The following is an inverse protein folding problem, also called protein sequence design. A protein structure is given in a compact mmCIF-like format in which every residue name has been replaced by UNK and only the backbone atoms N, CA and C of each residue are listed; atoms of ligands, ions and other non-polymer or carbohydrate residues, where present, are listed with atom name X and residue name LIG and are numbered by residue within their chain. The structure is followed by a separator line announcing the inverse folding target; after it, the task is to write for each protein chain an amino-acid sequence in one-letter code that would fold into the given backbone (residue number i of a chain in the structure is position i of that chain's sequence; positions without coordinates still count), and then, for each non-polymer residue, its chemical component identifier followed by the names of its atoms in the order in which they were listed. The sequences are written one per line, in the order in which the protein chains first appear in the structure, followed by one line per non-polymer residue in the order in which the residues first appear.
data_IF_066260519882
#
_entry.id   IF_066260519882
#
_cell.length_a   1.000
_cell.length_b   1.000
_cell.length_c   1.000
_cell.angle_alpha   90.00
_cell.angle_beta   90.00
_cell.angle_gamma   90.00
#
_symmetry.space_group_name_H-M   'P 1'
#
loop_
_entity.id
_entity.type
_entity.pdbx_description
1 polymer ?
#
# COMPACT_ATOMS: atom_id res chain seq x y z
N UNK A 1 -17.16 -7.67 8.94
CA UNK A 1 -17.40 -7.64 8.68
C UNK A 1 -17.21 -7.09 8.07
N UNK A 2 -17.03 -7.32 7.74
CA UNK A 2 -17.02 -6.31 7.32
C UNK A 2 -16.70 -6.69 6.11
N UNK A 3 -18.04 -6.58 5.61
CA UNK A 3 -17.83 -6.11 5.27
C UNK A 3 -16.76 -5.89 4.49
N UNK A 4 -15.57 -5.87 4.62
CA UNK A 4 -14.47 -5.53 4.55
C UNK A 4 -13.83 -6.32 3.67
N UNK A 5 -14.59 -6.61 2.80
CA UNK A 5 -13.93 -7.48 1.53
C UNK A 5 -12.83 -7.13 0.69
N UNK A 6 -12.83 -5.82 0.44
CA UNK A 6 -11.82 -5.00 0.02
C UNK A 6 -11.04 -4.72 0.80
N UNK A 7 -11.04 -4.64 1.99
CA UNK A 7 -9.88 -4.23 3.05
C UNK A 7 -8.94 -5.07 3.45
N UNK A 8 -7.82 -4.43 2.80
CA UNK A 8 -6.04 -5.34 3.49
C UNK A 8 -5.63 -5.42 4.16
N UNK A 9 -5.46 -6.49 4.68
CA UNK A 9 -5.31 -7.03 6.19
C UNK A 9 -3.95 -5.78 6.32
N UNK A 10 -3.63 -5.03 7.36
CA UNK A 10 -2.51 -4.47 7.80
C UNK A 10 -1.57 -4.72 9.14
N UNK A 11 -1.37 -5.70 8.86
CA UNK A 11 -0.15 -6.37 9.74
C UNK A 11 0.77 -7.22 9.49
N UNK A 12 1.64 -7.65 10.05
CA UNK A 12 2.77 -8.70 10.02
C UNK A 12 2.77 -9.98 9.63
N UNK A 13 2.90 -10.09 8.39
CA UNK A 13 2.51 -11.31 8.51
C UNK A 13 3.79 -12.05 7.10
N UNK A 14 4.07 -12.97 7.58
CA UNK A 14 4.89 -13.85 6.52
C UNK A 14 6.13 -12.73 6.39
N UNK A 15 6.74 -11.98 6.98
CA UNK A 15 7.91 -11.24 6.68
C UNK A 15 8.92 -11.57 5.80
N UNK A 16 9.44 -13.13 6.28
CA UNK A 16 10.33 -13.73 5.28
C UNK A 16 9.98 -13.79 4.10
N UNK A 17 8.50 -14.17 3.74
CA UNK A 17 8.82 -14.03 2.49
C UNK A 17 8.64 -12.77 1.30
N UNK A 18 8.65 -11.80 1.93
CA UNK A 18 8.92 -10.20 1.70
C UNK A 18 10.80 -9.71 0.84
N UNK A 19 10.93 -10.46 2.12
CA UNK A 19 12.33 -10.33 2.17
C UNK A 19 13.05 -11.14 1.34
N UNK A 20 12.63 -12.59 1.19
CA UNK A 20 13.16 -13.55 0.35
C UNK A 20 13.32 -13.16 -1.11
N UNK A 21 11.78 -12.81 -1.37
CA UNK A 21 11.57 -12.52 -2.47
C UNK A 21 12.23 -10.83 -3.37
N UNK A 22 12.58 -10.25 -2.31
CA UNK A 22 13.29 -9.16 -2.77
C UNK A 22 14.58 -9.22 -2.84
N UNK A 23 15.01 -10.64 -2.69
CA UNK A 23 16.70 -10.98 -3.06
C UNK A 23 16.70 -11.85 -4.26
N UNK A 24 14.83 -12.75 -4.59
CA UNK A 24 15.32 -13.69 -5.63
C UNK A 24 14.41 -13.06 -6.66
N UNK A 25 13.57 -12.28 -6.81
CA UNK A 25 12.52 -12.41 -7.81
C UNK A 25 12.76 -10.78 -8.27
N UNK A 26 12.78 -10.33 -9.55
CA UNK A 26 12.62 -9.12 -9.97
C UNK A 26 11.63 -8.06 -9.09
N UNK A 27 11.52 -7.29 -8.99
CA UNK A 27 10.60 -5.76 -8.23
C UNK A 27 10.28 -4.29 -9.13
N UNK A 28 9.15 -3.59 -9.12
CA UNK A 28 8.99 -2.52 -9.75
C UNK A 28 8.65 -1.41 -8.48
N UNK A 29 8.70 -0.36 -8.62
CA UNK A 29 8.66 0.48 -8.01
C UNK A 29 7.05 1.28 -8.41
N UNK A 30 6.24 0.74 -7.60
CA UNK A 30 4.86 1.47 -8.49
C UNK A 30 4.59 3.27 -8.32
N UNK A 31 4.09 3.24 -9.37
CA UNK A 31 3.51 4.54 -9.21
C UNK A 31 2.63 5.28 -7.98
N UNK A 32 3.35 6.06 -6.86
CA UNK A 32 2.60 6.45 -5.98
C UNK A 32 2.24 7.78 -5.89
N UNK A 33 0.86 8.05 -5.40
CA UNK A 33 0.76 9.71 -5.10
C UNK A 33 0.39 9.82 -3.20
N UNK A 34 0.49 10.57 -2.52
CA UNK A 34 0.25 10.65 -1.25
C UNK A 34 -0.54 12.27 -1.29
N UNK A 35 -1.79 12.32 -0.75
CA UNK A 35 -2.66 13.67 -0.37
C UNK A 35 -2.35 14.03 1.14
N UNK A 36 -1.98 15.00 1.30
CA UNK A 36 -2.81 15.01 2.81
C UNK A 36 -3.58 16.07 3.35
N UNK A 37 -4.83 15.69 3.83
CA UNK A 37 -5.92 16.31 4.40
C UNK A 37 -6.12 16.44 5.49
N UNK A 38 -6.83 17.46 6.01
CA UNK A 38 -6.92 18.02 7.20
C UNK A 38 -6.84 17.03 8.25
N UNK A 39 -7.32 15.70 8.43
CA UNK A 39 -7.65 14.54 9.35
C UNK A 39 -6.66 13.30 9.12
N UNK A 40 -6.47 13.80 7.62
CA UNK A 40 -5.71 12.03 7.41
C UNK A 40 -4.69 12.07 6.08
N UNK A 41 -3.94 11.06 5.97
CA UNK A 41 -3.16 10.78 4.37
C UNK A 41 -3.93 9.83 3.78
N UNK A 42 -3.85 10.56 2.41
CA UNK A 42 -4.36 8.98 1.68
C UNK A 42 -3.45 9.20 0.25
N UNK A 43 -2.50 7.86 0.23
CA UNK A 43 -1.88 7.42 -0.21
C UNK A 43 -2.77 6.32 -1.46
N UNK A 44 -2.10 6.09 -2.86
CA UNK A 44 -3.29 5.89 -3.87
C UNK A 44 -1.93 5.16 -4.55
N UNK A 45 -1.99 3.65 -5.18
CA UNK A 45 -0.71 3.47 -5.51
C UNK A 45 -1.31 2.20 -6.39
N UNK A 46 -0.39 2.45 -7.70
CA UNK A 46 -1.17 1.65 -8.77
C UNK A 46 -0.30 0.13 -8.96
N UNK A 47 -0.99 -0.91 -9.06
CA UNK A 47 -0.78 -1.87 -9.01
C UNK A 47 -1.12 -3.21 -9.77
N UNK A 48 -1.23 -2.97 -11.42
CA UNK A 48 -1.81 -3.34 -12.27
C UNK A 48 -1.76 -4.90 -12.83
N UNK A 49 -2.85 -6.02 -12.27
CA UNK A 49 -2.05 -7.33 -12.57
C UNK A 49 -1.86 -7.59 -11.55
N UNK A 50 -2.22 -7.43 -10.08
CA UNK A 50 -2.08 -8.04 -8.95
C UNK A 50 -3.56 -8.54 -8.26
N UNK A 51 -3.16 -9.64 -7.83
CA UNK A 51 -4.79 -10.25 -7.39
C UNK A 51 -4.29 -9.56 -5.52
N UNK A 52 -5.86 -9.33 -5.30
CA UNK A 52 -5.77 -8.85 -3.91
C UNK A 52 -5.39 -9.25 -2.56
N UNK A 53 -5.41 -10.94 -3.21
CA UNK A 53 -5.23 -11.30 -2.08
C UNK A 53 -3.41 -11.40 -2.04
N UNK A 54 -2.62 -10.90 -3.06
CA UNK A 54 -1.70 -11.27 -3.34
C UNK A 54 -0.83 -9.86 -3.15
N UNK A 55 -1.00 -8.71 -2.48
CA UNK A 55 -1.14 -7.54 -1.82
C UNK A 55 -1.23 -7.52 -0.22
N UNK A 56 0.55 -6.95 0.35
CA UNK A 56 0.25 -6.82 1.46
C UNK A 56 0.98 -5.48 1.77
N UNK A 57 -0.20 -5.03 2.66
CA UNK A 57 0.33 -3.30 3.78
C UNK A 57 1.03 -3.42 5.15
N UNK A 58 1.84 -3.38 5.32
CA UNK A 58 2.53 -3.63 6.78
C UNK A 58 3.34 -2.20 7.43
N UNK A 59 3.01 -2.12 8.45
CA UNK A 59 3.59 -0.56 9.13
C UNK A 59 4.64 -1.56 10.31
N UNK A 60 5.48 -0.94 9.98
CA UNK A 60 6.94 -1.71 11.09
C UNK A 60 7.39 -0.52 11.06
N UNK A 61 7.65 -0.09 12.93
CA UNK A 61 8.48 0.64 13.46
C UNK A 61 8.39 2.31 12.44
N UNK A 62 7.83 2.77 12.50
CA UNK A 62 7.02 3.74 11.67
C UNK A 62 7.59 3.93 10.40
N UNK A 63 7.23 2.69 9.45
CA UNK A 63 7.36 2.32 7.93
C UNK A 63 6.35 1.69 7.49
N UNK A 64 5.77 2.25 6.48
CA UNK A 64 4.84 2.05 5.83
C UNK A 64 5.26 0.87 4.39
N UNK A 65 4.77 -0.43 4.15
CA UNK A 65 5.73 -1.12 3.11
C UNK A 65 4.12 -1.76 2.47
N UNK A 66 4.22 -1.54 0.84
CA UNK A 66 3.48 -1.95 0.16
C UNK A 66 4.03 -2.96 -0.73
N UNK A 67 3.83 -4.03 -0.31
CA UNK A 67 3.86 -4.77 -1.35
C UNK A 67 3.24 -5.72 -2.03
N UNK A 68 3.16 -6.11 -3.65
CA UNK A 68 2.02 -6.57 -4.23
C UNK A 68 3.05 -7.81 -4.88
N UNK A 69 2.16 -8.99 -4.88
CA UNK A 69 3.42 -10.37 -6.02
C UNK A 69 2.63 -10.50 -6.63
N UNK A 70 3.18 -10.55 -8.07
CA UNK A 70 2.89 -10.75 -9.38
C UNK A 70 2.78 -11.94 -9.50
N UNK A 71 1.80 -12.39 -10.50
CA UNK A 71 1.31 -13.62 -11.40
C UNK A 71 1.72 -13.69 -12.19
N UNK A 72 2.99 -14.14 -12.51
CA UNK A 72 3.87 -14.25 -13.36
C UNK A 72 3.17 -14.87 -14.87
N UNK A 73 2.14 -15.84 -14.40
CA UNK A 73 1.03 -16.92 -15.57
C UNK A 73 -0.27 -15.96 -15.59
N UNK A 74 -0.52 -15.60 -14.56
CA UNK A 74 -1.47 -14.71 -15.37
C UNK A 74 -1.39 -13.38 -16.39
N UNK A 75 -0.58 -12.75 -15.94
CA UNK A 75 0.44 -11.39 -16.27
C UNK A 75 0.35 -11.47 -17.78
N UNK A 76 1.27 -12.99 -18.00
CA UNK A 76 1.40 -13.36 -18.83
C UNK A 76 0.05 -13.73 -20.47
N UNK A 77 -0.71 -13.85 -19.74
CA UNK A 77 -1.58 -14.63 -20.37
C UNK A 77 -2.90 -13.37 -20.87
N UNK A 78 -2.77 -12.14 -19.97
CA UNK A 78 -3.39 -11.23 -20.28
C UNK A 78 -2.71 -10.43 -20.57
N UNK A 79 -1.58 -10.64 -21.44
CA UNK A 79 -0.41 -9.84 -22.37
C UNK A 79 -0.30 -8.50 -21.97
N UNK A 80 -0.26 -8.17 -20.91
CA UNK A 80 -0.24 -6.40 -20.20
C UNK A 80 1.28 -6.07 -20.31
N UNK A 81 2.07 -7.47 -20.56
CA UNK A 81 3.54 -6.93 -20.16
C UNK A 81 4.06 -6.94 -21.79
N UNK A 82 4.37 -5.81 -21.82
CA UNK A 82 5.44 -5.81 -22.72
C UNK A 82 7.18 -5.83 -22.89
N UNK A 83 7.47 -6.07 -22.31
CA UNK A 83 8.93 -6.24 -21.80
C UNK A 83 9.36 -6.82 -20.39
N UNK A 84 10.26 -7.67 -20.42
CA UNK A 84 10.77 -8.21 -19.41
C UNK A 84 10.92 -7.46 -17.71
N UNK A 85 11.58 -6.22 -17.84
CA UNK A 85 12.30 -5.35 -17.29
C UNK A 85 10.92 -4.55 -16.31
N UNK A 86 9.70 -4.67 -17.05
CA UNK A 86 8.52 -4.14 -16.52
C UNK A 86 8.24 -5.12 -15.52
N UNK A 87 8.41 -6.38 -15.73
CA UNK A 87 7.38 -7.77 -14.89
C UNK A 87 8.35 -7.88 -13.63
N UNK A 88 7.53 -7.75 -12.55
CA UNK A 88 8.26 -7.58 -11.25
C UNK A 88 7.22 -7.53 -10.32
N UNK A 89 7.63 -7.79 -8.93
CA UNK A 89 6.65 -8.09 -7.72
C UNK A 89 7.12 -6.26 -7.41
N UNK A 90 5.94 -5.43 -6.80
CA UNK A 90 5.93 -4.10 -6.58
C UNK A 90 5.96 -4.10 -5.28
N UNK A 91 7.23 -3.20 -5.03
CA UNK A 91 7.73 -2.99 -3.42
C UNK A 91 8.10 -1.78 -3.58
N UNK A 92 7.43 -0.89 -2.31
CA UNK A 92 7.73 0.70 -2.18
C UNK A 92 7.90 0.64 -0.40
N UNK A 93 8.46 1.56 0.24
CA UNK A 93 8.60 1.70 1.51
C UNK A 93 8.75 3.17 1.85
N UNK A 94 7.65 3.55 2.54
CA UNK A 94 8.01 5.04 3.25
C UNK A 94 7.48 5.23 4.78
N UNK A 95 8.60 6.57 5.03
CA UNK A 95 8.54 6.96 6.61
C UNK A 95 7.04 7.19 6.83
N UNK A 96 6.70 6.52 7.68
CA UNK A 96 5.04 7.30 8.50
C UNK A 96 5.60 8.77 9.38
N UNK A 97 4.65 9.70 9.45
CA UNK A 97 5.02 10.74 10.30
C UNK A 97 4.40 10.43 11.37
N UNK A 98 4.78 10.94 12.40
CA UNK A 98 4.47 10.98 14.26
C UNK A 98 3.11 11.30 14.13
N UNK A 99 2.57 12.11 13.20
CA UNK A 99 1.41 12.61 13.27
C UNK A 99 0.01 11.00 13.11
N UNK A 100 0.59 10.10 12.33
CA UNK A 100 -0.68 8.96 11.72
C UNK A 100 -0.40 8.23 12.91
N UNK A 101 -1.94 7.98 13.45
CA UNK A 101 -2.35 6.92 14.21
C UNK A 101 -2.30 5.71 13.39
N UNK A 102 -1.44 4.63 14.02
CA UNK A 102 -1.19 3.51 13.38
C UNK A 102 -2.21 2.28 13.42
N UNK A 103 -2.75 2.31 14.47
CA UNK A 103 -3.64 1.72 14.70
C UNK A 103 -4.96 1.86 13.51
N UNK A 104 -5.16 3.02 13.08
CA UNK A 104 -6.41 3.30 12.42
C UNK A 104 -6.15 2.94 10.65
N UNK A 105 -5.22 2.54 10.05
CA UNK A 105 -4.53 2.24 9.05
C UNK A 105 -5.33 1.59 8.60
N UNK A 106 -6.69 2.03 7.23
CA UNK A 106 -7.13 0.85 6.47
C UNK A 106 -6.35 1.05 4.93
N UNK A 107 -6.55 0.26 4.04
CA UNK A 107 -6.02 0.02 2.79
C UNK A 107 -7.11 -0.93 2.11
N UNK A 108 -7.71 -0.59 0.89
CA UNK A 108 -8.56 -1.12 0.13
C UNK A 108 -7.76 -1.54 -1.31
N UNK A 109 -8.67 -2.19 -2.16
CA UNK A 109 -7.66 -2.46 -3.45
C UNK A 109 -8.62 -2.57 -4.25
N UNK A 110 -8.89 -1.80 -5.43
CA UNK A 110 -10.04 -2.09 -6.56
C UNK A 110 -9.11 -1.80 -8.24
N UNK A 111 -9.74 -2.47 -9.09
CA UNK A 111 -9.50 -2.68 -10.03
C UNK A 111 -8.19 -1.92 -10.27
N UNK A 112 -6.64 -2.55 -9.68
CA UNK A 112 -5.30 -2.15 -10.07
C UNK A 112 -5.00 -1.23 -8.87
N UNK A 113 -5.53 -0.52 -8.59
CA UNK A 113 -5.46 0.69 -7.60
C UNK A 113 -5.65 -0.16 -5.61
N UNK A 114 -4.64 0.81 -5.42
CA UNK A 114 -4.96 0.22 -3.78
C UNK A 114 -5.06 1.90 -3.23
N UNK A 115 -5.54 1.83 -2.32
CA UNK A 115 -5.91 3.00 -1.51
C UNK A 115 -5.63 2.88 -0.32
N UNK A 116 -4.36 3.73 0.58
CA UNK A 116 -4.35 3.40 1.90
C UNK A 116 -4.84 4.79 2.59
N UNK A 117 -5.52 4.61 3.73
CA UNK A 117 -5.67 5.88 4.57
C UNK A 117 -5.08 5.72 5.82
N UNK A 118 -4.33 6.65 6.10
CA UNK A 118 -3.65 7.05 7.34
C UNK A 118 -3.93 8.26 8.09
N UNK A 119 -5.11 7.99 8.95
CA UNK A 119 -5.69 8.75 9.72
C UNK A 119 -4.51 9.33 10.44
N UNK A 120 -4.72 10.56 11.12
CA UNK A 120 -3.74 11.48 11.83
C UNK A 120 -4.81 11.55 13.21
N UNK A 121 -3.55 10.95 14.44
CA UNK A 121 -4.03 11.73 15.93
C UNK A 121 -5.04 12.69 16.12
N UNK A 122 -6.15 12.44 16.59
CA UNK A 122 -6.94 13.90 17.58
C UNK A 122 -6.14 15.19 17.51
N UNK A 123 -4.99 15.24 18.04
CA UNK A 123 -4.35 15.92 18.19
C UNK A 123 -3.73 16.57 17.32
N UNK A 124 -3.04 15.61 16.23
CA UNK A 124 -2.99 16.45 15.03
C UNK A 124 -3.35 16.99 13.80
N UNK A 125 -5.22 16.88 13.93
CA UNK A 125 -5.73 17.63 12.76
C UNK A 125 -5.76 18.66 13.18
N UNK A 126 -5.84 19.07 11.51
CA UNK A 126 -6.12 20.66 11.41
C UNK A 126 -7.31 21.43 11.88
N UNK A 127 -7.25 22.92 12.78
CA UNK A 127 -8.67 22.91 13.11
C UNK A 127 -8.42 24.21 12.99
N UNK A 128 -10.10 24.90 13.33
CA UNK A 128 -10.07 26.17 12.95
C UNK A 128 -9.93 27.24 14.48
N UNK A 129 -9.28 28.19 13.96
CA UNK A 129 -9.34 28.97 15.09
C UNK A 129 -9.84 30.32 14.90
N UNK A 130 -10.88 30.84 15.59
CA UNK A 130 -11.55 31.89 15.52
C UNK A 130 -11.44 32.95 16.09
N UNK A 131 -10.94 34.19 15.21
CA UNK A 131 -9.99 35.56 15.57
C UNK A 131 -10.93 36.41 16.18
N UNK A 132 -10.84 37.28 17.47
CA UNK A 132 -11.56 37.96 17.81
C UNK A 132 -11.05 39.08 17.40
#
# INVERSE_FOLDING_TARGET
MNDNKEIISVEETNNQSIDELLRTENYVTPLVDIFEMPDEFILTANLPGISRKNIQVKVDDKSLVLFGKIDYTEAVHKKYILNENEIGNYYRQFNISDTIDETKIEAKYDNGQLVVKLPKHDKAKLRMIDID
#
